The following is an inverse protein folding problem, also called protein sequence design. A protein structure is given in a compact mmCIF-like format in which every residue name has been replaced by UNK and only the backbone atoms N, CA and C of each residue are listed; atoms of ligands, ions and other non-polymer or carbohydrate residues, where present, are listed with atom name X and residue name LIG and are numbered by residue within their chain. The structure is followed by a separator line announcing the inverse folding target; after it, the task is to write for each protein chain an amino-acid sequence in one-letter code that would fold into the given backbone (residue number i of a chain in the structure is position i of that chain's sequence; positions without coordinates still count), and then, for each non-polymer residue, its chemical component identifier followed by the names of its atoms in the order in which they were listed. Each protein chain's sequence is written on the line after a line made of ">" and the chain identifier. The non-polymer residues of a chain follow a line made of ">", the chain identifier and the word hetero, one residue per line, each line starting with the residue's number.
data_IF_237819893007
#
_entry.id   IF_237819893007
#
_cell.length_a   1.000
_cell.length_b   1.000
_cell.length_c   1.000
_cell.angle_alpha   90.00
_cell.angle_beta   90.00
_cell.angle_gamma   90.00
#
_symmetry.space_group_name_H-M   'P 1'
#
loop_
_entity.id
_entity.type
_entity.pdbx_description
1 polymer ?
#
# COMPACT_ATOMS: atom_id res chain seq x y z
N UNK A 1 -4.03 -3.78 0.59
CA UNK A 1 -5.27 -4.46 -0.72
C UNK A 1 -4.49 -5.80 -1.29
N UNK A 2 -3.62 -5.72 -2.09
CA UNK A 2 -3.36 -7.22 -2.46
C UNK A 2 -3.63 -8.32 -1.41
N UNK A 3 -2.76 -8.39 -0.47
CA UNK A 3 -2.90 -9.36 0.82
C UNK A 3 -3.82 -9.47 0.95
N UNK A 4 -4.74 -8.60 1.70
CA UNK A 4 -6.18 -8.63 2.05
C UNK A 4 -6.92 -9.21 0.72
N UNK A 5 -7.04 -8.93 -0.16
CA UNK A 5 -7.97 -9.46 -1.61
C UNK A 5 -7.72 -10.58 -1.61
N UNK A 6 -5.81 -11.47 -1.01
CA UNK A 6 -5.44 -12.23 -1.06
C UNK A 6 -6.26 -13.30 -0.03
N UNK A 7 -6.24 -12.60 0.85
CA UNK A 7 -6.59 -13.28 2.10
C UNK A 7 -7.92 -13.47 2.39
N UNK A 8 -9.06 -13.33 1.32
CA UNK A 8 -10.38 -13.38 1.58
C UNK A 8 -10.52 -14.31 0.12
N UNK A 9 -9.91 -14.87 -0.71
CA UNK A 9 -10.29 -15.64 -1.71
C UNK A 9 -9.53 -17.40 -1.34
N UNK A 10 -8.37 -17.57 -0.62
CA UNK A 10 -7.38 -18.47 -0.56
C UNK A 10 -7.03 -19.25 0.83
N UNK A 11 -7.15 -19.66 1.22
CA UNK A 11 -6.54 -20.70 2.73
C UNK A 11 -5.47 -20.55 2.30
N UNK A 12 -4.47 -20.16 2.28
CA UNK A 12 -2.96 -20.34 2.88
C UNK A 12 -2.32 -19.73 3.92
N UNK A 13 -1.17 -20.35 5.00
CA UNK A 13 -0.85 -19.63 5.79
C UNK A 13 0.21 -18.39 5.40
N UNK A 14 0.22 -17.89 6.61
CA UNK A 14 0.45 -16.35 6.59
C UNK A 14 2.13 -15.96 5.69
N UNK A 15 2.69 -17.06 5.59
CA UNK A 15 4.38 -16.42 4.88
C UNK A 15 4.04 -17.03 3.78
N UNK A 16 2.99 -17.98 2.82
CA UNK A 16 2.48 -17.90 1.61
C UNK A 16 2.14 -16.60 0.97
N UNK A 17 0.75 -16.55 2.16
CA UNK A 17 0.02 -15.48 1.66
C UNK A 17 0.78 -13.84 0.93
N UNK A 18 1.83 -13.95 2.38
CA UNK A 18 2.48 -12.63 1.71
C UNK A 18 3.53 -12.48 0.69
N UNK A 19 4.15 -14.35 0.86
CA UNK A 19 5.27 -14.85 -0.64
C UNK A 19 4.11 -14.26 -2.17
N UNK A 20 3.16 -14.28 -2.15
CA UNK A 20 3.01 -14.75 -2.95
C UNK A 20 1.87 -13.17 -3.68
N UNK A 21 1.30 -12.02 -2.53
CA UNK A 21 0.99 -10.73 -2.34
C UNK A 21 2.25 -9.65 -2.74
N UNK A 22 3.30 -10.00 -1.97
CA UNK A 22 4.63 -9.80 -2.28
C UNK A 22 4.88 -9.69 -4.42
N UNK A 23 5.02 -10.94 -4.74
CA UNK A 23 5.04 -11.06 -6.46
C UNK A 23 4.06 -10.50 -7.20
N UNK A 24 2.94 -10.50 -6.79
CA UNK A 24 1.80 -9.54 -7.58
C UNK A 24 1.81 -8.52 -7.24
N UNK A 25 2.64 -7.37 -5.93
CA UNK A 25 3.60 -5.84 -5.79
C UNK A 25 4.30 -5.73 -6.92
N UNK A 26 5.04 -6.72 -6.98
CA UNK A 26 6.28 -6.56 -8.04
C UNK A 26 6.43 -6.87 -9.18
N UNK A 27 5.21 -7.58 -9.76
CA UNK A 27 4.81 -7.38 -11.15
C UNK A 27 4.29 -5.87 -11.27
N UNK A 28 3.23 -5.48 -10.38
CA UNK A 28 2.18 -4.36 -10.83
C UNK A 28 2.73 -3.25 -10.79
N UNK A 29 4.30 -3.02 -10.17
CA UNK A 29 5.13 -2.17 -10.09
C UNK A 29 6.01 -1.64 -11.08
N UNK A 30 6.21 -3.04 -11.43
CA UNK A 30 6.95 -3.33 -12.48
C UNK A 30 6.36 -2.66 -14.09
N UNK A 31 5.21 -3.63 -13.96
CA UNK A 31 4.45 -2.91 -15.29
C UNK A 31 3.80 -1.84 -15.19
N UNK A 32 3.82 -0.48 -14.30
CA UNK A 32 3.71 0.73 -14.50
C UNK A 32 5.18 1.63 -14.28
N UNK A 33 6.20 0.65 -14.62
CA UNK A 33 7.59 1.24 -14.53
C UNK A 33 8.09 2.47 -13.30
N UNK A 34 7.72 1.90 -12.56
CA UNK A 34 7.67 1.97 -11.09
C UNK A 34 8.83 1.43 -10.58
N UNK A 35 9.77 2.20 -9.37
CA UNK A 35 10.82 1.44 -8.65
C UNK A 35 10.23 0.79 -7.70
N UNK A 36 10.32 -0.72 -7.62
CA UNK A 36 9.71 -0.82 -6.25
C UNK A 36 9.87 -0.02 -4.69
N UNK A 37 9.01 0.91 -3.88
CA UNK A 37 9.78 1.31 -2.70
C UNK A 37 9.41 0.56 -1.63
N UNK A 38 8.57 -0.81 -1.30
CA UNK A 38 8.63 -1.72 -0.43
C UNK A 38 9.17 -2.88 -1.03
N UNK A 39 10.01 -3.03 0.06
CA UNK A 39 11.55 -4.51 0.32
C UNK A 39 10.32 -5.75 0.74
N UNK A 40 10.39 -6.99 0.61
CA UNK A 40 9.50 -7.98 1.71
C UNK A 40 9.46 -7.81 2.70
N UNK A 41 10.44 -7.48 3.09
CA UNK A 41 10.43 -6.89 4.98
C UNK A 41 9.96 -6.40 5.42
N UNK A 42 9.18 -5.11 4.33
CA UNK A 42 8.77 -3.94 5.02
C UNK A 42 7.38 -4.25 4.49
N UNK A 43 7.34 -4.85 3.64
CA UNK A 43 5.87 -5.51 3.44
C UNK A 43 4.93 -6.58 4.77
N UNK A 44 6.43 -7.38 5.20
CA UNK A 44 5.89 -8.32 6.49
C UNK A 44 6.06 -7.43 7.27
N UNK A 45 6.34 -6.40 8.32
CA UNK A 45 5.85 -5.83 9.43
C UNK A 45 5.04 -4.89 8.89
N UNK A 46 4.70 -4.26 7.50
CA UNK A 46 3.25 -3.83 7.55
C UNK A 46 2.33 -4.81 7.96
N UNK A 47 2.39 -5.76 7.55
CA UNK A 47 0.91 -7.19 7.48
C UNK A 47 1.38 -7.33 9.03
N UNK A 48 2.21 -7.07 10.12
CA UNK A 48 2.76 -7.33 11.48
C UNK A 48 1.41 -6.54 12.36
N UNK A 49 1.41 -4.88 11.83
CA UNK A 49 1.73 -3.88 12.41
C UNK A 49 -0.65 -3.47 12.24
N UNK A 50 -0.92 -4.17 11.25
CA UNK A 50 -2.38 -4.55 10.80
C UNK A 50 -2.73 -5.77 11.76
N UNK A 51 -1.89 -6.71 12.13
CA UNK A 51 -2.47 -7.97 12.52
C UNK A 51 -2.56 -7.30 13.88
N UNK A 52 -1.33 -6.70 14.64
CA UNK A 52 -1.11 -6.18 15.84
C UNK A 52 -2.24 -5.07 16.35
N UNK A 53 -3.34 -4.71 15.24
CA UNK A 53 -4.06 -3.56 15.32
C UNK A 53 -3.38 -2.32 15.53
N UNK A 54 -2.22 -2.15 15.03
CA UNK A 54 -1.10 -0.64 15.04
C UNK A 54 -1.82 -0.07 13.56
N UNK A 55 -1.98 -0.64 12.86
CA UNK A 55 -2.70 0.20 11.64
C UNK A 55 -3.71 -0.14 11.02
N UNK A 56 -4.54 0.06 9.96
CA UNK A 56 -5.76 -0.03 9.68
C UNK A 56 -5.80 0.14 7.79
N UNK A 57 -6.76 -0.10 7.31
CA UNK A 57 -6.99 0.48 5.74
C UNK A 57 -8.40 1.57 5.78
N UNK A 58 -8.01 2.76 5.33
CA UNK A 58 -9.01 3.89 5.24
C UNK A 58 -9.17 3.96 3.89
N UNK A 59 -10.78 4.26 3.50
CA UNK A 59 -11.12 4.83 2.48
C UNK A 59 -11.01 6.49 2.11
N UNK A 60 -10.40 6.94 1.38
CA UNK A 60 -10.15 8.41 0.74
C UNK A 60 -11.36 8.79 0.60
N UNK A 61 -12.05 9.86 1.03
CA UNK A 61 -12.83 10.52 0.73
C UNK A 61 -12.98 11.25 -0.69
N UNK A 62 -12.32 11.14 -1.41
CA UNK A 62 -12.16 11.46 -3.07
C UNK A 62 -11.93 11.11 -3.98
N UNK A 63 -10.88 9.75 -3.94
CA UNK A 63 -10.78 8.76 -4.77
C UNK A 63 -11.29 8.13 -4.31
N UNK A 64 -11.74 7.33 -3.80
CA UNK A 64 -12.04 5.70 -2.69
C UNK A 64 -10.76 4.97 -2.79
N UNK A 65 -10.12 5.52 -2.93
CA UNK A 65 -8.84 4.31 -2.81
C UNK A 65 -8.46 3.73 -1.24
N UNK A 66 -8.50 2.90 -1.01
CA UNK A 66 -8.06 2.36 0.14
C UNK A 66 -6.23 2.48 0.30
N UNK A 67 -5.85 3.42 1.65
CA UNK A 67 -4.51 3.63 1.91
C UNK A 67 -4.34 2.96 3.52
N UNK A 68 -3.19 3.01 4.24
CA UNK A 68 -2.76 2.54 5.35
C UNK A 68 -2.95 3.83 6.16
N UNK A 69 -3.23 3.43 7.06
CA UNK A 69 -3.83 4.72 8.38
C UNK A 69 -3.59 4.03 9.79
N UNK A 70 -3.43 5.13 10.92
CA UNK A 70 -3.80 4.72 11.89
C UNK A 70 -5.14 4.53 11.96
N UNK A 71 -5.71 3.98 13.73
CA UNK A 71 -6.70 2.83 13.66
C UNK A 71 -7.94 4.35 13.81
N UNK A 72 -7.66 5.01 14.13
CA UNK A 72 -9.11 6.56 14.44
C UNK A 72 -8.77 8.07 13.56
N UNK A 73 -8.06 7.64 12.59
CA UNK A 73 -7.98 8.08 11.21
C UNK A 73 -9.31 8.92 10.86
N UNK A 74 -9.74 10.00 10.72
CA UNK A 74 -10.37 11.08 10.33
C UNK A 74 -11.54 10.74 9.46
N UNK A 75 -13.40 10.36 9.89
CA UNK A 75 -14.12 9.86 8.90
C UNK A 75 -14.03 10.79 7.34
N UNK A 76 -13.41 11.51 7.28
CA UNK A 76 -13.34 12.29 5.94
C UNK A 76 -11.78 12.52 5.49
N UNK A 77 -10.96 11.33 5.54
CA UNK A 77 -9.79 11.23 5.42
C UNK A 77 -9.64 11.09 3.62
N UNK A 78 -8.32 12.35 3.51
CA UNK A 78 -7.91 12.86 2.33
C UNK A 78 -6.23 12.15 2.04
N UNK A 79 -6.66 10.79 1.14
CA UNK A 79 -5.05 10.85 0.48
C UNK A 79 -4.22 11.45 0.37
N UNK A 80 -3.10 11.70 0.18
CA UNK A 80 -1.94 12.35 0.37
C UNK A 80 -1.81 12.59 -1.78
N UNK A 81 -2.15 11.48 -2.08
CA UNK A 81 -2.33 11.87 -3.91
C UNK A 81 -3.48 12.64 -3.67
N UNK A 82 -4.53 13.19 -3.26
CA UNK A 82 -5.82 14.06 -3.58
C UNK A 82 -4.94 15.15 -2.90
N UNK A 83 -4.79 15.37 -2.12
CA UNK A 83 -3.69 16.51 -1.19
C UNK A 83 -2.69 16.73 -1.30
N UNK A 84 -2.10 16.51 -2.51
CA UNK A 84 -0.01 16.41 -2.01
C UNK A 84 0.57 17.11 -1.67
N UNK A 85 1.53 16.85 -0.21
CA UNK A 85 1.88 17.48 0.42
C UNK A 85 3.09 18.55 -0.47
N UNK A 86 3.73 19.46 -0.32
CA UNK A 86 4.28 20.53 -1.25
C UNK A 86 5.69 19.97 -1.87
N UNK A 87 6.02 18.91 -1.97
CA UNK A 87 7.13 17.96 -2.48
C UNK A 87 7.07 17.46 -2.90
N UNK A 88 5.87 16.50 -2.81
CA UNK A 88 5.45 15.52 -4.21
C UNK A 88 5.64 15.60 -5.12
N UNK A 89 6.12 14.59 -6.31
CA UNK A 89 6.73 14.50 -7.43
C UNK A 89 8.14 15.09 -7.55
N UNK A 90 8.34 16.15 -6.68
CA UNK A 90 10.53 16.62 -6.68
C UNK A 90 11.51 15.39 -7.25
N UNK A 91 11.28 14.27 -6.96
CA UNK A 91 12.15 13.81 -7.55
C UNK A 91 12.37 13.47 -8.82
N UNK A 92 13.55 13.46 -8.61
CA UNK A 92 14.40 13.55 -10.21
C UNK A 92 15.36 12.05 -10.99
N UNK A 93 14.23 11.50 -10.14
CA UNK A 93 14.97 9.41 -10.21
C UNK A 93 14.30 8.73 -11.14
N UNK A 94 14.63 8.46 -12.17
CA UNK A 94 13.57 6.95 -12.98
C UNK A 94 12.93 6.19 -12.43
N UNK A 95 12.04 6.06 -12.42
CA UNK A 95 10.97 5.10 -11.95
C UNK A 95 10.43 6.02 -10.59
N UNK A 96 10.56 6.83 -10.32
CA UNK A 96 9.46 7.77 -9.27
C UNK A 96 8.16 7.28 -9.60
N UNK A 97 7.70 7.59 -8.25
CA UNK A 97 6.33 7.86 -8.73
C UNK A 97 5.74 9.42 -8.69
N UNK A 98 5.01 9.30 -9.79
CA UNK A 98 4.70 11.12 -10.44
C UNK A 98 3.32 11.02 -10.04
N UNK A 99 3.30 12.29 -9.51
CA UNK A 99 1.81 12.97 -9.59
C UNK A 99 1.48 13.23 -10.39
N UNK A 100 0.17 12.33 -10.95
CA UNK A 100 -0.64 13.50 -12.59
C UNK A 100 -0.97 14.58 -12.10
#
# INVERSE_FOLDING_TARGET
>A
NIYEYLSKGVSLDSVELLTKAYRLYNEQVAAAEIEPLLSFTRAWRLVKFVDAGMLTRTKCSQCSGQFVTELYENRHYTCGLCNPPARAGKSKSAGALTLH
#
